data_IF_967148345966
#
_entry.id   IF_967148345966
#
_cell.length_a   1.000
_cell.length_b   1.000
_cell.length_c   1.000
_cell.angle_alpha   90.00
_cell.angle_beta   90.00
_cell.angle_gamma   90.00
#
_symmetry.space_group_name_H-M   'P 1'
#
loop_
_entity.id
_entity.type
_entity.pdbx_description
1 polymer ?
#
# COMPACT_ATOMS: atom_id res chain seq x y z
N UNK A 1 10.19 24.98 14.87
CA UNK A 1 10.44 23.84 13.80
C UNK A 1 9.25 23.91 13.35
N UNK A 2 8.41 24.30 12.14
CA UNK A 2 6.80 24.06 11.20
C UNK A 2 7.23 22.42 11.57
N UNK A 3 5.61 22.06 12.16
CA UNK A 3 6.06 20.65 12.43
C UNK A 3 5.07 19.96 10.77
N UNK A 4 5.72 19.30 10.41
CA UNK A 4 5.68 18.82 8.68
C UNK A 4 4.06 17.77 9.14
N UNK A 5 3.59 18.45 8.61
CA UNK A 5 1.89 18.23 8.59
C UNK A 5 2.23 16.67 8.29
N UNK A 6 1.28 15.84 9.33
CA UNK A 6 1.17 14.13 8.52
C UNK A 6 0.69 13.94 7.29
N UNK A 7 1.62 13.61 6.29
CA UNK A 7 1.27 13.31 5.37
C UNK A 7 0.65 12.04 5.12
N UNK A 8 -0.60 12.10 4.99
CA UNK A 8 -1.22 10.60 4.81
C UNK A 8 -0.49 9.97 4.93
N UNK A 9 -0.50 8.51 4.90
CA UNK A 9 0.27 7.58 4.08
C UNK A 9 0.02 7.11 2.33
N UNK A 10 -1.27 7.29 2.60
CA UNK A 10 -2.44 7.14 1.10
C UNK A 10 -1.24 8.21 0.62
N UNK A 11 -1.19 9.58 0.56
CA UNK A 11 -0.70 10.37 -0.21
C UNK A 11 0.52 10.66 -0.17
N UNK A 12 1.63 9.97 0.79
CA UNK A 12 2.83 9.77 0.61
C UNK A 12 3.11 8.83 -0.36
N UNK A 13 2.39 7.77 -0.45
CA UNK A 13 2.59 6.60 -1.75
C UNK A 13 2.34 6.86 -3.28
N UNK A 14 0.91 7.61 -3.13
CA UNK A 14 0.47 8.03 -4.49
C UNK A 14 1.85 8.66 -5.03
N UNK A 15 2.28 10.04 -4.15
CA UNK A 15 3.33 10.77 -4.62
C UNK A 15 4.28 10.01 -5.15
N UNK A 16 5.17 8.91 -4.10
CA UNK A 16 6.06 8.04 -4.36
C UNK A 16 5.70 7.24 -5.46
N UNK A 17 4.70 6.48 -5.59
CA UNK A 17 4.20 6.15 -7.20
C UNK A 17 4.44 6.98 -8.28
N UNK A 18 4.04 7.83 -8.07
CA UNK A 18 4.00 8.84 -9.29
C UNK A 18 5.41 9.41 -9.80
N UNK A 19 6.41 9.96 -8.56
CA UNK A 19 7.85 10.09 -9.01
C UNK A 19 8.40 9.07 -9.44
N UNK A 20 8.05 7.96 -9.39
CA UNK A 20 8.32 6.81 -9.83
C UNK A 20 7.79 6.23 -11.28
N UNK A 21 6.82 6.78 -11.40
CA UNK A 21 6.10 6.37 -13.12
C UNK A 21 5.43 4.96 -12.61
N UNK A 22 5.13 4.64 -11.20
CA UNK A 22 4.13 3.33 -11.12
C UNK A 22 2.89 3.59 -10.80
N UNK A 23 2.44 2.30 -11.14
CA UNK A 23 0.87 2.64 -11.17
C UNK A 23 0.71 1.33 -10.10
N UNK A 24 -0.84 1.29 -9.84
CA UNK A 24 -1.16 0.04 -9.10
C UNK A 24 -1.57 -1.11 -9.85
N UNK A 25 -1.32 -1.12 -11.45
CA UNK A 25 -1.83 -2.49 -11.84
C UNK A 25 -0.93 -3.65 -11.66
N UNK A 26 -1.58 -4.65 -11.49
CA UNK A 26 -1.48 -5.80 -11.27
C UNK A 26 -0.07 -6.59 -12.12
N UNK A 27 0.85 -6.98 -12.00
CA UNK A 27 1.55 -7.72 -13.11
C UNK A 27 1.02 -9.18 -12.74
N UNK A 28 1.72 -9.73 -14.03
CA UNK A 28 1.40 -11.33 -13.99
C UNK A 28 2.32 -12.02 -12.47
N UNK A 29 2.85 -11.36 -11.73
CA UNK A 29 3.28 -12.00 -10.42
C UNK A 29 1.86 -11.64 -9.70
N UNK A 30 2.03 -10.52 -9.41
CA UNK A 30 0.32 -10.24 -8.47
C UNK A 30 -0.24 -10.88 -9.05
N UNK A 31 -1.17 -11.08 -9.68
CA UNK A 31 -1.76 -11.89 -10.55
C UNK A 31 -1.59 -13.31 -9.97
N UNK A 32 -0.36 -14.00 -10.20
CA UNK A 32 -0.25 -15.17 -9.66
C UNK A 32 -0.17 -15.83 -8.66
N UNK A 33 0.30 -14.84 -7.38
CA UNK A 33 0.26 -15.09 -6.10
C UNK A 33 -1.78 -14.63 -5.81
N UNK A 34 -2.52 -13.68 -6.20
CA UNK A 34 -3.84 -13.94 -6.14
C UNK A 34 -4.41 -15.16 -6.30
N UNK A 35 -3.96 -16.15 -7.87
CA UNK A 35 -4.40 -17.24 -8.06
C UNK A 35 -4.02 -18.15 -7.01
N UNK A 36 -2.66 -18.14 -6.62
CA UNK A 36 -2.34 -19.24 -5.76
C UNK A 36 -2.98 -19.58 -4.21
N UNK A 37 -3.30 -18.06 -3.65
CA UNK A 37 -3.92 -17.86 -2.53
C UNK A 37 -5.57 -17.99 -2.50
N UNK A 38 -5.88 -17.99 -3.67
CA UNK A 38 -7.35 -18.91 -3.71
C UNK A 38 -7.36 -20.24 -4.05
N UNK A 39 -6.02 -20.69 -4.67
CA UNK A 39 -6.28 -22.46 -4.66
C UNK A 39 -6.08 -22.84 -3.44
N UNK A 40 -5.74 -21.74 -2.46
CA UNK A 40 -5.37 -22.38 -1.08
C UNK A 40 -6.68 -22.20 0.02
N UNK A 41 -7.62 -21.53 -0.56
CA UNK A 41 -8.86 -21.19 -0.37
C UNK A 41 -8.61 -20.16 0.76
N UNK A 42 -7.65 -19.21 0.51
CA UNK A 42 -7.36 -17.84 1.03
C UNK A 42 -7.61 -16.70 0.01
N UNK A 43 -8.07 -15.66 0.42
CA UNK A 43 -8.40 -14.42 -0.53
C UNK A 43 -7.49 -12.70 0.80
N UNK A 44 -6.59 -12.92 -0.65
CA UNK A 44 -6.03 -11.70 -0.27
C UNK A 44 -6.81 -10.75 -1.83
N UNK A 45 -7.15 -9.27 -0.99
CA UNK A 45 -7.51 -8.11 -1.64
C UNK A 45 -7.25 -6.80 -1.17
N UNK A 46 -6.43 -6.55 -2.18
CA UNK A 46 -5.05 -4.97 -1.65
C UNK A 46 -6.12 -4.04 -2.35
N UNK A 47 -5.95 -2.84 -1.77
CA UNK A 47 -6.79 -1.45 -2.18
C UNK A 47 -5.54 -1.05 -2.87
N UNK A 48 -5.67 -0.14 -3.58
CA UNK A 48 -4.94 0.76 -4.67
C UNK A 48 -3.75 1.19 -3.96
N UNK A 49 -3.40 1.63 -2.57
CA UNK A 49 -2.81 1.92 -2.05
C UNK A 49 -1.35 0.93 -1.67
N UNK A 50 -2.08 -0.12 -1.72
CA UNK A 50 -1.55 -1.74 -0.65
C UNK A 50 -0.71 -1.97 -2.16
N UNK A 51 -1.51 -2.19 -3.16
CA UNK A 51 -0.74 -2.71 -4.68
C UNK A 51 -0.08 -1.35 -5.26
N UNK A 52 0.06 -0.53 -5.27
CA UNK A 52 1.61 0.72 -4.86
C UNK A 52 2.47 0.52 -4.42
N UNK A 53 2.13 0.40 -3.35
CA UNK A 53 2.89 -0.27 -1.75
C UNK A 53 4.23 -1.81 -2.39
N UNK A 54 3.29 -2.96 -2.42
CA UNK A 54 3.78 -3.63 -3.48
C UNK A 54 4.47 -4.16 -5.25
N UNK A 55 4.46 -3.00 -5.65
CA UNK A 55 4.42 -2.66 -7.05
C UNK A 55 6.44 -1.68 -6.87
N UNK A 56 6.12 -0.56 -5.87
CA UNK A 56 7.10 -0.05 -5.80
C UNK A 56 8.39 -0.54 -4.51
N UNK A 57 8.06 -1.79 -4.27
CA UNK A 57 9.01 -2.61 -3.19
C UNK A 57 9.68 -3.74 -4.54
N UNK A 58 8.64 -4.01 -5.66
CA UNK A 58 9.44 -4.96 -6.44
C UNK A 58 9.90 -4.17 -7.61
N UNK A 59 10.05 -2.99 -7.94
CA UNK A 59 10.77 -2.21 -8.50
C UNK A 59 12.43 -1.80 -7.69
N UNK A 60 12.39 -2.05 -6.42
CA UNK A 60 12.87 -1.83 -5.51
C UNK A 60 13.43 -0.08 -5.54
N UNK A 61 12.41 0.42 -5.33
CA UNK A 61 11.93 1.81 -4.39
C UNK A 61 11.86 1.63 -3.05
N UNK A 62 11.56 0.91 -2.62
CA UNK A 62 10.86 0.35 -1.03
C UNK A 62 11.68 -0.93 -0.89
N UNK A 63 12.48 -0.99 0.49
CA UNK A 63 12.54 -1.80 1.24
C UNK A 63 11.50 -2.73 1.71
N UNK A 64 12.06 -4.04 1.92
CA UNK A 64 11.15 -4.62 3.11
C UNK A 64 10.44 -4.44 4.67
N UNK A 65 11.31 -3.60 4.97
CA UNK A 65 10.90 -2.90 6.41
C UNK A 65 10.61 -1.63 6.43
N UNK A 66 10.78 -0.97 4.98
CA UNK A 66 10.42 0.14 4.81
C UNK A 66 8.43 0.17 4.53
N UNK A 67 8.13 -1.15 3.65
CA UNK A 67 7.11 -1.59 3.62
C UNK A 67 6.25 -2.10 4.71
N UNK A 68 7.04 -2.78 5.86
CA UNK A 68 6.42 -2.78 6.52
C UNK A 68 6.17 -1.99 8.08
N UNK A 69 6.75 -0.63 7.62
CA UNK A 69 6.31 0.10 8.71
C UNK A 69 5.29 1.04 7.82
N UNK A 70 5.36 1.21 6.77
CA UNK A 70 4.34 2.01 5.42
C UNK A 70 3.01 1.72 6.17
N UNK A 71 2.56 -0.06 5.86
CA UNK A 71 2.02 -0.86 6.06
C UNK A 71 0.79 -0.79 7.15
N UNK A 72 1.93 -0.81 8.75
CA UNK A 72 1.42 -0.47 9.99
C UNK A 72 0.77 0.55 9.61
N UNK A 73 1.27 1.91 9.40
CA UNK A 73 0.87 3.28 9.35
C UNK A 73 -0.53 3.65 8.71
N UNK A 74 -0.47 2.95 7.84
CA UNK A 74 -1.52 2.57 6.48
C UNK A 74 -2.76 2.33 7.67
N UNK A 75 -2.53 1.11 8.17
CA UNK A 75 -3.68 0.32 8.83
C UNK A 75 -4.69 0.98 10.19
N UNK A 76 -3.52 2.01 10.59
CA UNK A 76 -4.04 3.04 11.59
C UNK A 76 -4.81 4.07 11.12
N UNK A 77 -4.11 4.61 9.73
CA UNK A 77 -5.11 5.27 9.12
C UNK A 77 -6.31 5.27 8.61
N UNK A 78 -6.38 3.71 8.37
CA UNK A 78 -7.83 3.30 7.75
C UNK A 78 -8.58 3.03 8.82
N UNK A 79 -8.34 2.70 10.35
CA UNK A 79 -8.92 2.54 11.41
C UNK A 79 -9.20 4.02 11.42
N UNK A 80 -8.04 4.88 11.65
CA UNK A 80 -9.03 6.55 12.28
C UNK A 80 -9.63 7.21 11.31
N UNK A 81 -9.65 6.78 9.64
CA UNK A 81 -10.88 6.97 8.72
C UNK A 81 -12.17 6.42 9.03
N UNK A 82 -12.40 4.79 9.24
CA UNK A 82 -13.11 4.55 9.74
C UNK A 82 -14.19 4.86 10.73
N UNK A 83 -13.04 4.97 11.80
CA UNK A 83 -13.70 5.89 13.05
C UNK A 83 -14.74 6.76 13.38
N UNK A 84 -14.15 7.98 12.01
CA UNK A 84 -14.50 8.80 11.61
C UNK A 84 -15.63 9.21 11.01
N UNK A 85 -16.34 8.60 10.38
CA UNK A 85 -17.37 7.85 10.20
C UNK A 85 -18.63 7.38 10.32
N UNK A 86 -18.64 6.86 11.61
CA UNK A 86 -18.91 6.21 12.22
C UNK A 86 -19.76 7.05 13.71
N UNK A 87 -19.32 7.95 13.89
CA UNK A 87 -19.23 9.61 14.91
C UNK A 87 -20.23 10.81 14.07
#
# INVERSE_FOLDING_TARGET
MPQRSLVSVARYVHKLAKDHEITDYRDGMSRMAVAITGLADDTVELDDVEQLMVNLKRKGVLTKPEILNLQGRYFLEQRNARKKLTT
#
